data_IF_503310220132
#
_entry.id   IF_503310220132
#
_cell.length_a   1.000
_cell.length_b   1.000
_cell.length_c   1.000
_cell.angle_alpha   90.00
_cell.angle_beta   90.00
_cell.angle_gamma   90.00
#
_symmetry.space_group_name_H-M   'P 1'
#
loop_
_entity.id
_entity.type
_entity.pdbx_description
1 polymer ?
#
# COMPACT_ATOMS: atom_id res chain seq x y z
N UNK A 1 -28.25 -9.99 0.39
CA UNK A 1 -27.14 -10.08 1.28
C UNK A 1 -26.10 -8.77 0.49
N UNK A 2 -26.27 -8.18 1.82
CA UNK A 2 -25.72 -7.19 1.81
C UNK A 2 -23.68 -7.84 1.69
N UNK A 3 -23.38 -7.63 0.91
CA UNK A 3 -21.80 -7.48 0.65
C UNK A 3 -21.31 -6.85 1.95
N UNK A 4 -20.74 -7.26 2.80
CA UNK A 4 -19.71 -7.24 3.90
C UNK A 4 -18.11 -7.05 2.69
N UNK A 5 -18.32 -5.44 2.30
CA UNK A 5 -17.15 -5.01 2.25
C UNK A 5 -16.08 -5.14 2.84
N UNK A 6 -15.61 -6.60 3.07
CA UNK A 6 -14.46 -6.97 3.87
C UNK A 6 -13.62 -5.85 3.76
N UNK A 7 -13.50 -4.96 4.97
CA UNK A 7 -12.16 -4.01 4.95
C UNK A 7 -10.81 -4.44 3.96
N UNK A 8 -10.48 -4.85 3.32
CA UNK A 8 -9.82 -5.54 2.68
C UNK A 8 -8.41 -5.42 2.93
N UNK A 9 -7.61 -6.20 4.19
CA UNK A 9 -6.50 -5.96 4.67
C UNK A 9 -5.62 -6.12 3.35
N UNK A 10 -4.26 -5.50 3.81
CA UNK A 10 -3.22 -5.34 2.83
C UNK A 10 -2.80 -6.51 2.85
N UNK A 11 -2.26 -7.46 1.80
CA UNK A 11 -2.01 -8.54 1.41
C UNK A 11 -0.49 -8.51 1.23
N UNK A 12 0.50 -9.02 1.91
CA UNK A 12 1.60 -9.26 1.79
C UNK A 12 1.97 -10.51 0.61
N UNK A 13 2.27 -10.08 -0.77
CA UNK A 13 2.57 -10.97 -1.67
C UNK A 13 3.96 -10.90 -2.01
N UNK A 14 4.66 -10.26 -1.35
CA UNK A 14 6.02 -10.35 -1.28
C UNK A 14 6.91 -9.84 -0.24
N UNK A 15 8.46 -10.20 0.06
CA UNK A 15 8.96 -9.89 1.54
C UNK A 15 9.18 -7.88 1.37
N UNK A 16 8.88 -7.66 0.15
CA UNK A 16 8.86 -6.50 -0.40
C UNK A 16 7.33 -5.80 -0.88
N UNK A 17 6.32 -6.35 -0.77
CA UNK A 17 5.18 -5.81 -1.96
C UNK A 17 3.67 -6.45 -1.10
N UNK A 18 3.19 -5.40 -1.13
CA UNK A 18 1.56 -5.77 -0.62
C UNK A 18 0.75 -5.12 -1.50
N UNK A 19 -0.19 -5.60 -1.78
CA UNK A 19 -1.35 -5.81 -2.16
C UNK A 19 -2.38 -5.27 -1.69
N UNK A 20 -4.29 -4.25 -2.15
CA UNK A 20 -5.24 -4.13 -1.14
C UNK A 20 -6.18 -4.14 -2.34
N UNK A 21 -7.28 -5.14 -1.47
CA UNK A 21 -8.35 -5.32 -3.53
C UNK A 21 -9.27 -4.43 -3.78
N UNK A 22 -8.66 -3.11 -3.14
CA UNK A 22 -9.78 -2.30 -3.93
C UNK A 22 -8.38 -1.28 -4.93
N UNK A 23 -7.23 -1.81 -5.20
CA UNK A 23 -6.41 -1.70 -6.14
C UNK A 23 -5.11 -1.10 -6.10
N UNK A 24 -4.88 -0.94 -4.97
CA UNK A 24 -3.78 -0.33 -4.57
C UNK A 24 -2.76 -1.46 -3.52
N UNK A 25 -1.17 -0.61 -4.02
CA UNK A 25 0.08 -1.67 -3.85
C UNK A 25 0.96 -0.55 -3.14
N UNK A 26 1.71 -1.40 -2.27
CA UNK A 26 2.61 -0.71 -1.88
C UNK A 26 4.18 -1.41 -2.35
N UNK A 27 4.73 -0.87 -3.02
CA UNK A 27 6.36 -1.64 -3.03
C UNK A 27 7.55 -1.00 -2.12
N UNK A 28 8.08 -1.94 -1.09
CA UNK A 28 8.93 -1.72 -0.49
C UNK A 28 10.56 -1.68 -1.06
N UNK A 29 11.35 -0.58 -1.38
CA UNK A 29 12.97 -0.78 -1.80
C UNK A 29 13.52 0.22 -1.05
N UNK A 30 15.04 -0.02 -1.21
CA UNK A 30 16.25 0.32 -0.41
C UNK A 30 16.91 1.28 -0.94
N UNK A 31 17.09 2.79 -0.65
CA UNK A 31 17.63 3.56 -0.84
C UNK A 31 18.96 4.02 -0.19
N UNK A 32 20.13 4.11 -0.36
CA UNK A 32 21.05 4.00 0.49
C UNK A 32 21.36 3.70 1.67
N UNK A 33 20.62 2.76 1.78
CA UNK A 33 20.60 1.77 2.97
C UNK A 33 19.16 1.87 3.72
N UNK A 34 18.44 3.29 3.50
CA UNK A 34 17.17 3.22 3.92
C UNK A 34 15.59 3.13 3.17
N UNK A 35 14.87 1.68 4.06
CA UNK A 35 13.67 1.72 3.47
C UNK A 35 12.83 2.76 3.23
N UNK A 36 12.25 2.54 1.81
CA UNK A 36 11.27 3.34 1.30
C UNK A 36 10.32 3.23 0.82
N UNK A 37 8.73 3.11 1.08
CA UNK A 37 7.61 2.11 0.67
C UNK A 37 6.87 3.59 -0.10
N UNK A 38 7.06 2.87 -1.32
CA UNK A 38 6.37 3.78 -2.76
C UNK A 38 4.44 2.75 -2.44
N UNK A 39 3.92 4.06 -2.69
CA UNK A 39 2.08 3.88 -2.83
C UNK A 39 1.74 3.67 -3.88
N UNK A 40 0.84 2.93 -4.74
CA UNK A 40 0.55 2.54 -6.24
C UNK A 40 -0.66 2.54 -5.73
N UNK A 41 -1.85 3.89 -6.75
CA UNK A 41 -3.00 2.58 -7.04
C UNK A 41 -3.29 2.84 -8.63
N UNK A 42 -3.67 1.27 -8.63
CA UNK A 42 -3.31 1.01 -10.40
C UNK A 42 -1.68 1.31 -10.94
N UNK A 43 -2.00 2.73 -12.13
CA UNK A 43 -0.73 2.62 -12.45
C UNK A 43 -0.06 4.55 -11.80
N UNK A 44 -0.73 4.66 -11.29
CA UNK A 44 -0.47 5.89 -10.54
C UNK A 44 0.13 5.84 -9.46
N UNK A 45 1.59 6.41 -9.34
CA UNK A 45 2.05 6.86 -8.17
C UNK A 45 1.74 7.63 -7.34
N UNK A 46 1.12 7.29 -5.87
CA UNK A 46 0.41 8.39 -5.16
C UNK A 46 1.17 8.74 -3.46
N UNK A 47 2.78 8.56 -4.02
CA UNK A 47 3.62 8.51 -2.98
C UNK A 47 4.58 7.82 -2.39
N UNK A 48 5.58 8.65 -1.67
CA UNK A 48 7.01 7.26 -1.37
C UNK A 48 6.68 7.70 0.19
N UNK A 49 7.06 6.87 1.29
CA UNK A 49 6.97 6.99 2.64
C UNK A 49 8.28 6.22 3.02
N UNK A 50 7.99 6.63 4.79
CA UNK A 50 9.19 6.01 5.15
C UNK A 50 9.13 5.04 6.26
N UNK A 51 7.53 4.61 6.45
CA UNK A 51 6.70 3.47 6.53
C UNK A 51 5.92 2.68 6.01
N UNK A 52 5.64 1.31 6.07
CA UNK A 52 4.34 0.82 5.83
C UNK A 52 3.41 1.56 6.27
N UNK A 53 3.12 1.77 7.46
CA UNK A 53 1.55 2.15 7.96
C UNK A 53 1.21 3.60 7.53
N UNK A 54 2.73 4.58 7.31
CA UNK A 54 2.21 5.36 6.49
C UNK A 54 1.74 5.80 5.54
N UNK A 55 2.03 4.61 4.71
CA UNK A 55 1.58 4.67 3.03
C UNK A 55 0.43 3.75 3.39
N UNK A 56 0.01 3.11 4.61
CA UNK A 56 -1.39 1.94 4.25
C UNK A 56 -2.70 3.53 4.87
N UNK A 57 -1.93 4.39 5.97
CA UNK A 57 -2.94 5.39 6.30
C UNK A 57 -3.07 6.40 5.52
N UNK A 58 -2.41 6.80 4.42
CA UNK A 58 -2.70 7.84 3.35
C UNK A 58 -3.90 6.94 2.14
N UNK A 59 -3.68 5.34 2.25
CA UNK A 59 -4.86 5.56 1.55
C UNK A 59 -5.69 5.41 2.20
N UNK A 60 -5.72 5.02 3.27
CA UNK A 60 -7.25 5.65 4.50
C UNK A 60 -7.67 7.16 4.25
N UNK A 61 -7.33 7.46 4.09
CA UNK A 61 -7.68 9.01 3.84
C UNK A 61 -7.85 9.69 2.09
N UNK A 62 -7.71 8.55 1.95
CA UNK A 62 -7.71 9.08 0.09
C UNK A 62 -9.49 7.81 -0.62
N UNK A 63 -9.65 7.41 0.26
CA UNK A 63 -11.10 6.20 -0.35
C UNK A 63 -11.98 7.25 0.91
#
# INVERSE_FOLDING_TARGET
MSEVVAEAEWKQESPYGWSHASGWTIGRYVVSGVSRFMLWQGRDHRGNFDSLEAAQAHQKQSG
#
